data_IF_234396873863
#
_entry.id   IF_234396873863
#
_cell.length_a   1.000
_cell.length_b   1.000
_cell.length_c   1.000
_cell.angle_alpha   90.00
_cell.angle_beta   90.00
_cell.angle_gamma   90.00
#
_symmetry.space_group_name_H-M   'P 1'
#
loop_
_entity.id
_entity.type
_entity.pdbx_description
1 polymer ?
#
# COMPACT_ATOMS: atom_id res chain seq x y z
N UNK A 1 -14.66 -11.69 -2.40
CA UNK A 1 -12.90 -12.08 -2.06
C UNK A 1 -12.00 -11.12 -2.28
N UNK A 2 -11.59 -11.05 -0.91
CA UNK A 2 -10.73 -10.07 -0.51
C UNK A 2 -9.11 -10.25 -1.11
N UNK A 3 -8.60 -9.02 -2.25
CA UNK A 3 -7.48 -9.46 -2.85
C UNK A 3 -6.29 -8.95 -1.44
N UNK A 4 -5.01 -9.68 -2.23
CA UNK A 4 -4.07 -8.88 -1.35
C UNK A 4 -3.55 -7.86 -1.25
N UNK A 5 -3.03 -7.34 -0.44
CA UNK A 5 -2.63 -5.51 -0.33
C UNK A 5 -1.32 -5.31 0.44
N UNK A 6 -0.55 -4.68 -0.20
CA UNK A 6 0.77 -4.48 0.26
C UNK A 6 0.30 -2.52 0.76
N UNK A 7 1.04 -2.17 2.02
CA UNK A 7 1.27 -0.45 2.60
C UNK A 7 1.72 -0.22 4.02
N UNK A 8 1.68 0.82 4.56
CA UNK A 8 1.93 0.97 5.20
C UNK A 8 0.54 0.64 6.73
N UNK A 9 1.57 0.62 8.29
CA UNK A 9 0.60 0.97 9.04
C UNK A 9 1.27 1.44 10.29
N UNK A 10 0.08 2.58 10.95
CA UNK A 10 0.88 3.14 11.95
C UNK A 10 2.05 2.35 13.27
N UNK A 11 3.11 2.76 13.77
CA UNK A 11 3.81 2.36 14.23
C UNK A 11 3.25 1.64 15.88
N UNK A 12 2.06 2.68 16.23
CA UNK A 12 1.84 2.76 17.50
C UNK A 12 0.62 1.53 17.82
N UNK A 13 0.00 1.29 16.20
CA UNK A 13 -1.24 0.49 16.15
C UNK A 13 -0.99 -1.32 16.61
N UNK A 14 -2.05 -1.55 17.12
CA UNK A 14 -1.94 -3.11 17.95
C UNK A 14 -2.57 -3.35 17.17
N UNK A 15 -2.07 -4.60 15.91
CA UNK A 15 -3.63 -5.26 15.22
C UNK A 15 -3.83 -6.51 16.11
N UNK A 16 -5.36 -6.75 16.20
CA UNK A 16 -5.98 -7.45 17.15
C UNK A 16 -6.25 -9.03 16.19
N UNK A 17 -6.26 -10.27 16.70
CA UNK A 17 -6.02 -11.15 16.35
C UNK A 17 -7.62 -11.17 15.49
N UNK A 18 -7.62 -11.69 14.44
CA UNK A 18 -8.86 -11.36 12.93
C UNK A 18 -8.95 -10.10 12.83
N UNK A 19 -8.79 -9.02 13.12
CA UNK A 19 -8.74 -7.66 12.25
C UNK A 19 -8.40 -7.74 10.97
N UNK A 20 -9.78 -7.17 10.23
CA UNK A 20 -9.73 -6.83 8.43
C UNK A 20 -9.46 -5.88 8.51
N UNK A 21 -7.98 -5.22 8.18
CA UNK A 21 -7.44 -3.52 7.92
C UNK A 21 -8.64 -3.12 6.67
N UNK A 22 -9.43 -3.31 6.12
CA UNK A 22 -10.21 -2.45 5.42
C UNK A 22 -11.46 -2.00 6.47
N UNK A 23 -11.47 -2.94 7.64
CA UNK A 23 -13.02 -2.51 8.63
C UNK A 23 -12.62 -1.45 9.09
N UNK A 24 -13.27 -0.69 9.69
CA UNK A 24 -13.37 0.23 11.11
C UNK A 24 -13.26 -0.72 11.96
N UNK A 25 -11.81 -0.63 13.33
CA UNK A 25 -11.74 0.94 13.18
C UNK A 25 -10.11 0.67 12.78
N UNK A 26 -9.58 -0.56 12.17
CA UNK A 26 -8.34 -0.56 11.63
C UNK A 26 -8.04 -0.27 10.42
N UNK A 27 -9.09 0.61 9.96
CA UNK A 27 -8.56 1.02 8.15
C UNK A 27 -8.57 2.70 8.79
N UNK A 28 -8.90 3.07 10.08
CA UNK A 28 -7.81 4.43 10.59
C UNK A 28 -6.66 4.74 10.50
N UNK A 29 -5.89 3.36 10.88
CA UNK A 29 -4.88 3.09 11.02
C UNK A 29 -3.54 2.57 9.96
N UNK A 30 -4.09 1.63 8.81
CA UNK A 30 -3.92 1.32 7.67
C UNK A 30 -3.66 1.74 6.36
N UNK A 31 -3.17 2.09 5.38
CA UNK A 31 -3.28 2.77 4.25
C UNK A 31 -2.75 1.57 3.10
N UNK A 32 -3.97 1.18 2.24
CA UNK A 32 -3.14 -0.15 1.80
C UNK A 32 -3.51 0.23 -0.36
N UNK A 33 -2.61 -0.57 -0.89
CA UNK A 33 -2.71 -0.85 -1.97
C UNK A 33 -3.11 -2.25 -2.54
N UNK A 34 -4.22 -2.59 -3.29
CA UNK A 34 -4.29 -3.90 -3.67
C UNK A 34 -4.51 -4.15 -4.76
N UNK A 35 -3.87 -5.83 -5.01
CA UNK A 35 -3.74 -6.68 -6.21
C UNK A 35 -4.96 -6.74 -7.18
N UNK A 36 -4.78 -7.37 -8.07
CA UNK A 36 -6.43 -7.49 -9.02
C UNK A 36 -7.53 -7.97 -8.98
N UNK A 37 -7.25 -8.40 -8.01
CA UNK A 37 -8.73 -9.49 -7.20
C UNK A 37 -9.96 -8.33 -7.16
N UNK A 38 -10.91 -9.00 -7.47
CA UNK A 38 -12.32 -8.86 -7.34
C UNK A 38 -12.47 -7.15 -7.31
N UNK A 39 -13.24 -6.46 -6.81
CA UNK A 39 -13.78 -5.00 -6.63
C UNK A 39 -12.87 -3.75 -6.32
N UNK A 40 -11.48 -4.15 -5.90
CA UNK A 40 -10.30 -3.30 -5.16
C UNK A 40 -9.19 -3.63 -6.27
N UNK A 41 -9.21 -4.34 -7.15
CA UNK A 41 -8.28 -4.18 -8.43
C UNK A 41 -7.71 -2.71 -8.24
N UNK A 42 -6.40 -2.34 -8.06
CA UNK A 42 -5.48 -1.23 -8.19
C UNK A 42 -6.14 -0.21 -7.07
N UNK A 43 -6.41 -0.55 -5.98
CA UNK A 43 -7.20 0.90 -5.23
C UNK A 43 -6.38 0.98 -4.27
N UNK A 44 -6.12 2.06 -3.68
CA UNK A 44 -5.34 2.69 -2.72
C UNK A 44 -6.70 2.78 -1.56
N UNK A 45 -6.45 2.37 -0.26
CA UNK A 45 -7.76 2.56 0.54
C UNK A 45 -6.93 2.98 1.94
N UNK A 46 -7.82 4.09 2.70
CA UNK A 46 -7.28 4.62 3.49
C UNK A 46 -8.63 5.21 4.44
N UNK A 47 -8.78 5.05 5.56
CA UNK A 47 -9.87 5.75 6.43
C UNK A 47 -11.55 5.99 5.66
N UNK A 48 -11.70 4.88 5.04
CA UNK A 48 -12.93 4.65 4.27
C UNK A 48 -12.83 5.24 3.03
N UNK A 49 -11.58 5.89 2.55
CA UNK A 49 -11.89 6.20 1.41
C UNK A 49 -11.21 5.56 0.36
N UNK A 50 -11.30 5.51 -1.00
CA UNK A 50 -11.11 3.96 -1.89
C UNK A 50 -10.57 5.15 -3.20
N UNK A 51 -9.69 5.29 -3.42
CA UNK A 51 -9.22 5.38 -4.69
C UNK A 51 -8.68 4.63 -5.57
N UNK A 52 -9.48 5.12 -7.25
CA UNK A 52 -8.95 3.97 -8.27
C UNK A 52 -8.35 4.66 -8.83
N UNK A 53 -7.45 4.60 -9.52
CA UNK A 53 -6.25 4.58 -10.38
C UNK A 53 -4.69 3.95 -10.64
N UNK A 54 -4.12 3.30 -9.87
CA UNK A 54 -3.65 2.08 -10.01
C UNK A 54 -3.88 0.62 -10.98
N UNK A 55 -2.66 0.44 -11.65
CA UNK A 55 -3.26 -1.22 -11.95
C UNK A 55 -3.24 -2.34 -10.89
N UNK A 56 -4.12 -3.30 -10.72
CA UNK A 56 -3.88 -3.91 -9.84
C UNK A 56 -2.97 -4.83 -10.15
N UNK A 57 -1.99 -5.32 -9.55
CA UNK A 57 -0.81 -6.10 -9.15
C UNK A 57 -1.06 -7.99 -9.33
N UNK A 58 -0.68 -8.90 -9.90
CA UNK A 58 -0.69 -9.93 -9.76
C UNK A 58 0.15 -11.11 -9.23
N UNK A 59 0.14 -12.21 -9.49
CA UNK A 59 1.39 -13.22 -9.58
C UNK A 59 2.67 -12.84 -10.49
N UNK A 60 3.62 -13.33 -10.11
CA UNK A 60 4.23 -13.05 -10.97
C UNK A 60 4.99 -11.60 -11.20
N UNK A 61 5.01 -10.61 -10.98
CA UNK A 61 5.50 -8.87 -11.36
C UNK A 61 5.73 -8.96 -9.64
N UNK A 62 6.88 -7.67 -9.62
CA UNK A 62 7.59 -6.85 -8.55
C UNK A 62 6.91 -6.09 -7.84
N UNK A 63 6.69 -5.97 -6.95
CA UNK A 63 5.43 -4.93 -6.40
C UNK A 63 6.40 -4.09 -5.16
N UNK A 64 6.48 -2.40 -5.62
CA UNK A 64 7.30 -2.49 -4.79
C UNK A 64 6.45 -0.89 -3.94
N UNK A 65 6.58 -0.99 -2.03
CA UNK A 65 6.32 -0.06 -1.70
C UNK A 65 7.62 0.97 -1.03
N UNK A 66 7.48 2.04 -1.91
CA UNK A 66 8.82 3.43 -1.56
C UNK A 66 7.94 4.51 -0.49
N UNK A 67 8.59 4.44 0.89
CA UNK A 67 8.37 5.38 1.83
C UNK A 67 9.53 6.17 1.81
N UNK A 68 9.30 7.79 1.67
CA UNK A 68 9.62 8.63 1.89
C UNK A 68 9.84 9.49 3.36
N UNK A 69 10.06 9.16 4.60
CA UNK A 69 10.30 9.60 5.39
C UNK A 69 10.10 11.05 5.70
N UNK A 70 10.88 11.96 4.63
CA UNK A 70 11.31 13.53 4.83
C UNK A 70 9.87 14.07 3.90
N UNK A 71 9.70 13.60 2.74
CA UNK A 71 8.42 14.19 2.39
C UNK A 71 6.74 13.12 3.05
N UNK A 72 7.16 12.01 3.88
CA UNK A 72 5.99 12.09 4.17
C UNK A 72 4.58 11.27 3.53
N UNK A 73 5.49 10.63 2.06
CA UNK A 73 5.13 9.93 1.37
C UNK A 73 5.14 8.17 1.24
N UNK A 74 4.37 7.55 0.44
CA UNK A 74 4.19 6.69 -0.20
C UNK A 74 3.49 5.93 -1.12
N UNK A 75 4.68 5.68 -2.15
CA UNK A 75 4.53 5.33 -3.49
C UNK A 75 4.76 4.18 -4.23
N UNK A 76 3.63 3.65 -5.03
CA UNK A 76 3.38 1.99 -5.23
C UNK A 76 4.23 2.05 -6.62
N UNK A 77 4.71 0.75 -6.98
CA UNK A 77 5.28 0.14 -8.45
C UNK A 77 4.90 -1.10 -8.64
N UNK A 78 4.61 -1.16 -9.96
CA UNK A 78 4.28 -2.06 -10.67
C UNK A 78 6.04 -2.94 -11.51
N UNK A 79 6.47 -3.02 -10.87
CA UNK A 79 8.16 -4.02 -11.84
C UNK A 79 8.90 -2.30 -11.96
N UNK A 80 8.97 -1.39 -12.11
CA UNK A 80 9.39 -0.07 -12.53
C UNK A 80 8.60 0.99 -12.92
N UNK A 81 7.36 0.54 -13.07
CA UNK A 81 6.34 1.74 -13.32
C UNK A 81 5.76 1.86 -12.30
N UNK A 82 5.81 3.02 -11.81
CA UNK A 82 5.28 4.20 -10.25
C UNK A 82 3.47 4.09 -11.06
N UNK A 83 3.07 4.02 -10.19
CA UNK A 83 1.94 3.88 -9.80
C UNK A 83 0.83 5.36 -9.75
N UNK A 84 -0.02 5.98 -10.03
CA UNK A 84 -0.38 7.46 -9.85
C UNK A 84 -1.10 7.66 -8.64
N UNK A 85 -1.65 6.64 -8.11
CA UNK A 85 -2.11 6.51 -6.44
C UNK A 85 -1.07 6.73 -5.42
N UNK A 86 -1.28 7.30 -4.52
CA UNK A 86 -0.12 7.54 -3.65
C UNK A 86 -0.38 8.12 -2.27
N UNK A 87 -0.09 7.40 -1.45
CA UNK A 87 -0.70 7.78 0.19
C UNK A 87 0.76 9.60 0.52
N UNK A 88 0.02 10.71 0.89
CA UNK A 88 0.59 11.88 1.50
C UNK A 88 0.55 12.45 3.01
N UNK A 89 1.65 13.10 3.49
CA UNK A 89 0.78 13.29 5.05
C UNK A 89 1.80 12.87 5.94
N UNK A 90 2.10 11.74 5.96
CA UNK A 90 2.72 10.52 6.85
C UNK A 90 3.25 11.33 7.55
N UNK A 91 2.96 11.99 8.93
CA UNK A 91 3.89 12.71 9.79
C UNK A 91 4.46 11.96 11.22
N UNK A 92 3.89 10.65 11.04
CA UNK A 92 4.41 9.41 12.36
C UNK A 92 5.38 8.68 12.03
N UNK A 93 5.84 7.29 12.51
CA UNK A 93 6.16 6.49 12.28
C UNK A 93 5.11 5.22 11.88
N UNK A 94 5.45 5.02 11.07
CA UNK A 94 5.00 3.40 10.04
C UNK A 94 5.74 2.31 10.36
N UNK A 95 5.13 1.03 9.84
CA UNK A 95 5.82 -0.16 9.61
C UNK A 95 4.91 -0.62 8.49
N UNK A 96 6.00 -1.47 7.20
CA UNK A 96 5.57 -2.15 6.09
C UNK A 96 4.74 -3.21 6.27
N UNK A 97 3.12 -3.23 5.72
CA UNK A 97 2.17 -4.59 5.79
C UNK A 97 2.15 -4.72 4.85
N UNK A 98 2.00 -6.44 5.04
CA UNK A 98 1.26 -7.18 3.88
C UNK A 98 0.16 -7.59 4.06
N UNK A 99 -0.90 -7.75 3.33
CA UNK A 99 -1.86 -8.69 3.37
C UNK A 99 -2.68 -9.47 2.59
N UNK A 100 -3.20 -10.81 3.34
CA UNK A 100 -2.95 -12.45 2.60
C UNK A 100 -4.13 -12.31 3.02
N UNK A 101 -5.15 -12.24 1.92
CA UNK A 101 -6.75 -12.93 2.43
C UNK A 101 -6.53 -14.39 2.41
N UNK A 102 -6.42 -14.83 1.56
CA UNK A 102 -6.71 -16.23 1.32
C UNK A 102 -6.16 -17.11 1.91
N UNK A 103 -6.11 -18.43 2.44
CA UNK A 103 -5.49 -19.75 3.10
C UNK A 103 -4.62 -20.21 1.66
N UNK A 104 -3.24 -20.40 2.07
CA UNK A 104 -2.09 -20.30 1.69
C UNK A 104 -2.10 -19.76 0.52
N UNK A 105 -2.11 -18.53 0.42
CA UNK A 105 -1.04 -17.49 -0.49
C UNK A 105 -0.37 -17.11 0.29
N UNK A 106 0.95 -17.28 -0.91
CA UNK A 106 2.56 -16.30 -0.30
C UNK A 106 2.51 -15.78 -0.85
N UNK A 107 3.82 -14.48 0.07
CA UNK A 107 4.70 -13.81 -0.34
C UNK A 107 5.87 -14.01 -0.46
N UNK A 108 6.19 -13.39 -1.57
CA UNK A 108 8.40 -13.22 -1.54
C UNK A 108 8.54 -12.14 -1.01
N UNK A 109 9.32 -11.90 0.38
CA UNK A 109 10.00 -10.60 0.41
C UNK A 109 11.11 -10.72 -1.03
N UNK A 110 11.21 -9.86 -1.42
CA UNK A 110 12.74 -10.13 -2.73
C UNK A 110 13.67 -8.85 -1.52
N UNK A 111 13.24 -7.71 -1.00
CA UNK A 111 14.58 -7.06 -0.66
C UNK A 111 13.27 -6.07 0.36
N UNK A 112 13.84 -5.72 1.59
CA UNK A 112 13.66 -4.52 2.21
C UNK A 112 15.10 -3.91 2.06
N UNK A 113 15.00 -2.26 1.82
CA UNK A 113 16.71 -1.57 1.96
C UNK A 113 15.96 0.10 1.88
N UNK A 114 16.90 0.49 2.64
CA UNK A 114 17.15 2.35 2.33
C UNK A 114 17.53 2.37 1.07
N UNK A 115 16.73 3.38 0.00
CA UNK A 115 17.70 3.84 -0.94
C UNK A 115 18.31 5.18 -0.58
N UNK A 116 19.27 5.25 -1.54
CA UNK A 116 20.29 7.06 -1.01
C UNK A 116 19.60 7.65 -1.81
N UNK A 117 18.58 7.41 -2.66
CA UNK A 117 17.79 8.71 -3.44
C UNK A 117 16.58 7.52 -3.69
N UNK A 118 15.82 8.86 -3.59
CA UNK A 118 14.48 8.34 -3.91
C UNK A 118 14.00 8.35 -5.68
N UNK A 119 12.98 6.96 -5.74
CA UNK A 119 13.15 6.60 -6.85
C UNK A 119 11.48 7.70 -7.79
N UNK A 120 11.14 8.54 -7.05
CA UNK A 120 9.54 8.97 -7.60
C UNK A 120 10.42 10.01 -8.41
N UNK A 121 9.14 9.98 -9.77
CA UNK A 121 9.16 10.97 -10.50
C UNK A 121 7.58 11.55 -10.78
N UNK A 122 7.27 12.77 -11.31
CA UNK A 122 5.94 13.65 -11.63
C UNK A 122 5.59 11.94 -12.67
N UNK A 123 3.82 11.57 -12.13
CA UNK A 123 3.29 11.11 -13.05
C UNK A 123 2.46 11.08 -13.72
N UNK A 124 1.67 10.90 -14.87
CA UNK A 124 0.60 11.88 -15.46
C UNK A 124 -0.56 10.94 -14.33
N UNK A 125 -2.47 11.66 -14.22
CA UNK A 125 -2.74 11.44 -13.07
C UNK A 125 -2.99 11.47 -11.94
N UNK A 126 -2.09 11.65 -11.29
CA UNK A 126 -1.10 11.95 -9.74
C UNK A 126 -2.88 12.04 -9.32
N UNK A 127 -2.71 11.11 -7.90
CA UNK A 127 -4.09 11.29 -6.71
C UNK A 127 -3.81 11.07 -5.68
N UNK A 128 -3.65 11.95 -4.93
CA UNK A 128 -3.26 11.96 -3.48
C UNK A 128 -4.36 11.00 -2.66
N UNK A 129 -3.87 10.03 -1.60
CA UNK A 129 -5.11 10.28 -0.45
C UNK A 129 -3.79 10.93 1.02
N UNK A 130 -4.76 11.48 1.42
CA UNK A 130 -4.37 11.86 2.54
C UNK A 130 -4.32 10.76 3.81
N UNK A 131 -2.92 10.96 4.70
CA UNK A 131 -3.21 10.60 6.12
C UNK A 131 -3.80 10.54 6.96
#
# INVERSE_FOLDING_TARGET
YIPTAIGVIKDSYKIPRGADPWAYPHNDSVAQYYGQLGGWAGTVYYRGLKIIGNEGFASNINVRAEYDSEKGTLIYYNDEVQQPVFVSGINEKVRFIISLYCAESVCIIKQVRKLNVPTTDHVEDEHEIHW
#
